data_IF_339581607323
#
_entry.id   IF_339581607323
#
_cell.length_a   1.000
_cell.length_b   1.000
_cell.length_c   1.000
_cell.angle_alpha   90.00
_cell.angle_beta   90.00
_cell.angle_gamma   90.00
#
_symmetry.space_group_name_H-M   'P 1'
#
loop_
_entity.id
_entity.type
_entity.pdbx_description
1 polymer ?
#
# COMPACT_ATOMS: atom_id res chain seq x y z
N UNK A 1 -6.18 3.55 -36.58
CA UNK A 1 -6.31 3.09 -35.39
C UNK A 1 -7.01 4.75 -35.31
N UNK A 2 -8.27 5.39 -34.85
CA UNK A 2 -7.85 6.75 -35.04
C UNK A 2 -7.79 7.02 -32.86
N UNK A 3 -8.01 8.15 -32.70
CA UNK A 3 -7.01 8.82 -31.45
C UNK A 3 -8.91 8.81 -30.67
N UNK A 4 -9.82 9.12 -31.07
CA UNK A 4 -11.25 8.34 -30.37
C UNK A 4 -11.66 7.25 -29.64
N UNK A 5 -10.69 6.26 -30.93
CA UNK A 5 -11.06 4.83 -30.35
C UNK A 5 -10.12 4.20 -29.14
N UNK A 6 -8.65 4.88 -29.40
CA UNK A 6 -7.76 5.10 -28.17
C UNK A 6 -7.87 5.53 -26.84
N UNK A 7 -8.43 6.74 -27.18
CA UNK A 7 -9.21 7.17 -25.66
C UNK A 7 -10.39 6.35 -24.93
N UNK A 8 -11.34 5.60 -25.86
CA UNK A 8 -12.39 4.72 -25.54
C UNK A 8 -11.40 3.84 -24.65
N UNK A 9 -10.65 2.93 -25.26
CA UNK A 9 -10.26 1.64 -24.93
C UNK A 9 -9.30 1.54 -23.52
N UNK A 10 -8.56 3.08 -23.17
CA UNK A 10 -8.12 3.20 -22.08
C UNK A 10 -8.79 3.75 -21.05
N UNK A 11 -9.91 3.73 -20.85
CA UNK A 11 -11.25 4.53 -20.31
C UNK A 11 -10.97 5.64 -19.65
N UNK A 12 -12.11 6.71 -19.19
CA UNK A 12 -11.58 7.80 -18.40
C UNK A 12 -10.68 7.76 -17.40
N UNK A 13 -10.07 7.70 -17.81
CA UNK A 13 -8.41 7.35 -16.95
C UNK A 13 -8.57 8.16 -15.69
N UNK A 14 -9.60 8.68 -15.32
CA UNK A 14 -10.00 9.43 -13.16
C UNK A 14 -10.34 7.58 -12.99
N UNK A 15 -9.49 7.01 -13.06
CA UNK A 15 -9.30 5.66 -12.03
C UNK A 15 -9.63 6.71 -10.41
N UNK A 16 -10.82 7.11 -9.75
CA UNK A 16 -10.68 7.70 -8.56
C UNK A 16 -10.25 6.77 -7.18
N UNK A 17 -9.82 5.51 -7.57
CA UNK A 17 -8.91 4.98 -6.85
C UNK A 17 -7.00 5.37 -7.07
N UNK A 18 -7.19 5.84 -7.94
CA UNK A 18 -5.54 5.77 -8.09
C UNK A 18 -5.03 6.88 -6.95
N UNK A 19 -3.97 6.50 -6.31
CA UNK A 19 -3.51 7.14 -5.34
C UNK A 19 -4.46 7.01 -4.24
N UNK A 20 -5.10 6.02 -4.11
CA UNK A 20 -6.04 5.77 -2.80
C UNK A 20 -5.51 4.62 -2.34
N UNK A 21 -4.13 5.10 -1.45
CA UNK A 21 -3.62 4.40 -0.38
C UNK A 21 -4.40 3.30 0.41
N UNK A 22 -4.25 2.31 0.83
CA UNK A 22 -5.36 0.91 1.55
C UNK A 22 -4.86 2.16 3.37
N UNK A 23 -4.00 2.60 3.54
CA UNK A 23 -3.65 3.45 4.41
C UNK A 23 -3.24 4.76 4.54
N UNK A 24 -3.46 5.15 5.52
CA UNK A 24 -3.52 6.85 5.66
C UNK A 24 -1.81 7.46 6.14
N UNK A 25 -1.15 6.33 6.56
CA UNK A 25 0.02 6.88 7.16
C UNK A 25 0.92 7.75 5.46
N UNK A 26 0.56 7.52 4.23
CA UNK A 26 1.10 8.07 2.93
C UNK A 26 0.36 8.08 2.25
N UNK A 27 0.50 9.28 1.45
CA UNK A 27 -0.24 9.84 0.28
C UNK A 27 0.51 10.22 -0.71
N UNK A 28 0.01 10.87 -1.96
CA UNK A 28 0.84 11.41 -2.61
C UNK A 28 1.91 12.29 -2.70
N UNK A 29 1.71 13.01 -1.51
CA UNK A 29 2.74 14.02 -1.14
C UNK A 29 3.71 13.62 -0.78
N UNK A 30 3.90 12.77 0.31
CA UNK A 30 4.89 12.16 1.32
C UNK A 30 5.06 10.56 0.69
N UNK A 31 4.41 9.99 -0.17
CA UNK A 31 4.81 8.63 -0.56
C UNK A 31 6.57 8.20 -0.81
N UNK A 32 7.61 9.40 -1.51
CA UNK A 32 8.72 9.25 -1.77
C UNK A 32 8.95 9.43 -0.28
N UNK A 33 9.41 10.42 0.24
CA UNK A 33 9.91 10.61 1.89
C UNK A 33 9.55 9.17 2.67
N UNK A 34 8.36 8.99 3.05
CA UNK A 34 7.88 7.47 3.59
C UNK A 34 8.88 6.34 3.41
N UNK A 35 8.69 6.06 2.06
CA UNK A 35 9.12 4.77 1.74
C UNK A 35 10.81 4.48 1.13
N UNK A 36 11.33 5.96 1.12
CA UNK A 36 12.63 6.06 1.54
C UNK A 36 13.27 5.77 2.80
N UNK A 37 12.28 5.79 3.90
CA UNK A 37 13.05 5.22 5.33
C UNK A 37 13.25 3.63 5.54
N UNK A 38 14.85 3.40 6.15
CA UNK A 38 14.69 1.97 6.59
C UNK A 38 14.45 1.50 8.06
N UNK A 39 13.48 2.44 8.34
CA UNK A 39 12.49 2.17 9.61
C UNK A 39 11.20 1.03 9.06
N UNK A 40 10.92 0.07 9.50
CA UNK A 40 9.72 -0.52 9.84
C UNK A 40 8.28 0.60 9.89
N UNK A 41 7.05 -0.08 9.22
CA UNK A 41 5.75 0.64 9.77
C UNK A 41 5.39 0.22 11.25
N UNK A 42 4.82 1.55 11.61
CA UNK A 42 4.16 1.57 13.06
C UNK A 42 2.66 0.91 12.80
N UNK A 43 2.42 0.40 13.69
CA UNK A 43 1.10 -0.29 13.82
C UNK A 43 -0.23 0.18 13.15
N UNK A 44 -0.44 1.99 13.55
CA UNK A 44 -1.04 2.67 13.30
C UNK A 44 -1.18 3.51 11.65
N UNK A 45 -0.05 2.98 11.27
CA UNK A 45 0.16 3.14 9.39
C UNK A 45 -0.70 2.51 9.11
N UNK A 46 -1.27 1.37 9.25
CA UNK A 46 -1.91 0.50 8.92
C UNK A 46 -3.53 0.55 8.94
N UNK A 47 -3.75 1.79 9.50
CA UNK A 47 -5.77 2.26 9.88
C UNK A 47 -5.86 2.66 8.66
N UNK A 48 -6.93 2.82 8.40
CA UNK A 48 -7.69 3.40 7.52
C UNK A 48 -9.15 3.57 7.65
N UNK A 49 -9.03 5.34 7.70
CA UNK A 49 -10.56 6.11 8.16
C UNK A 49 -11.30 5.42 6.89
N UNK A 50 -10.75 5.31 5.92
CA UNK A 50 -11.70 5.09 4.63
C UNK A 50 -12.69 3.94 4.53
N UNK A 51 -11.54 2.98 4.65
CA UNK A 51 -12.32 1.24 4.99
C UNK A 51 -12.37 0.84 6.45
N UNK A 52 -12.24 1.96 7.32
CA UNK A 52 -12.82 1.59 8.65
C UNK A 52 -12.02 0.48 9.12
N UNK A 53 -10.70 0.24 8.63
CA UNK A 53 -9.87 -1.23 8.89
C UNK A 53 -8.96 -0.72 9.81
N UNK A 54 -8.60 -1.74 10.71
CA UNK A 54 -7.13 -2.02 11.66
C UNK A 54 -6.83 -3.07 11.52
N UNK A 55 -5.25 -3.03 11.24
CA UNK A 55 -4.36 -4.27 11.36
C UNK A 55 -4.74 -4.82 12.84
N UNK A 56 -4.48 -6.21 12.80
CA UNK A 56 -4.73 -6.93 13.93
C UNK A 56 -3.63 -6.91 15.11
N UNK A 57 -3.08 -7.19 16.13
CA UNK A 57 -1.62 -7.15 16.73
C UNK A 57 -1.01 -8.54 16.73
N UNK A 58 -1.91 -9.65 16.09
CA UNK A 58 -1.03 -10.81 15.25
C UNK A 58 -0.21 -11.05 14.07
N UNK A 59 -1.29 -10.18 13.21
CA UNK A 59 -0.91 -9.46 11.74
C UNK A 59 0.27 -8.44 11.81
N UNK A 60 0.38 -7.57 12.87
CA UNK A 60 1.56 -7.27 13.15
C UNK A 60 2.60 -7.36 13.48
N UNK A 61 2.08 -8.69 14.71
CA UNK A 61 3.81 -9.20 14.98
C UNK A 61 4.16 -10.39 13.55
N UNK A 62 3.54 -10.98 12.90
CA UNK A 62 3.95 -11.46 11.64
C UNK A 62 4.67 -10.72 10.70
N UNK A 63 3.96 -9.73 10.60
CA UNK A 63 4.67 -8.02 9.59
C UNK A 63 6.16 -8.14 10.33
N UNK A 64 6.04 -7.94 11.28
CA UNK A 64 7.88 -7.37 11.95
C UNK A 64 8.79 -8.60 12.23
N UNK A 65 8.22 -10.26 12.22
CA UNK A 65 8.89 -11.33 11.92
C UNK A 65 9.48 -11.42 10.45
N UNK A 66 8.79 -11.21 10.09
CA UNK A 66 9.18 -11.06 8.18
C UNK A 66 9.76 -9.92 7.79
N UNK A 67 9.58 -9.11 8.25
CA UNK A 67 10.18 -7.58 8.09
C UNK A 67 11.85 -8.15 8.44
N UNK A 68 12.30 -8.71 9.42
CA UNK A 68 13.60 -9.15 9.90
C UNK A 68 14.27 -10.19 9.55
N UNK A 69 13.07 -11.31 9.28
CA UNK A 69 13.77 -11.90 8.25
C UNK A 69 14.19 -11.89 6.90
N UNK A 70 13.48 -10.78 5.89
CA UNK A 70 13.42 -10.48 4.81
C UNK A 70 14.92 -9.40 4.37
N UNK A 71 14.98 -9.15 6.12
CA UNK A 71 16.39 -8.15 5.95
C UNK A 71 16.20 -6.91 4.54
N UNK A 72 14.98 -6.32 4.74
CA UNK A 72 14.17 -5.23 3.87
C UNK A 72 15.17 -3.98 4.15
N UNK A 73 16.05 -3.10 3.28
CA UNK A 73 16.93 -2.36 3.63
C UNK A 73 15.97 -1.18 3.82
N UNK A 74 14.79 -0.65 2.81
CA UNK A 74 14.04 0.09 2.87
C UNK A 74 12.70 0.22 2.64
N UNK A 75 11.25 0.78 3.31
CA UNK A 75 10.29 0.67 3.32
C UNK A 75 9.45 0.45 1.76
N UNK A 76 10.05 1.10 0.93
CA UNK A 76 9.90 0.11 -0.70
C UNK A 76 9.84 -0.97 -0.61
N UNK A 77 10.72 -1.91 -0.48
CA UNK A 77 10.92 -3.36 -0.25
C UNK A 77 9.92 -3.88 0.79
N UNK A 78 9.67 -3.46 1.70
CA UNK A 78 9.08 -3.93 2.49
C UNK A 78 6.78 -3.44 2.17
N UNK A 79 7.14 -2.53 1.71
CA UNK A 79 5.88 -2.26 0.84
C UNK A 79 5.40 -3.16 -0.39
N UNK A 80 6.47 -3.00 -1.47
CA UNK A 80 6.30 -4.62 -2.53
C UNK A 80 6.02 -5.99 -1.85
N UNK A 81 6.43 -6.21 -0.67
CA UNK A 81 6.20 -7.53 -0.52
C UNK A 81 4.68 -7.73 0.38
N UNK A 82 4.79 -6.18 0.81
CA UNK A 82 3.17 -6.51 1.63
C UNK A 82 1.84 -6.36 0.46
N UNK A 83 1.86 -5.87 -0.44
CA UNK A 83 1.40 -6.45 -1.38
C UNK A 83 1.20 -7.36 -2.83
N UNK A 84 1.76 -7.92 -2.28
CA UNK A 84 2.48 -9.26 -2.82
C UNK A 84 1.97 -10.52 -2.19
N UNK A 85 1.52 -10.37 -1.08
CA UNK A 85 0.98 -11.31 0.13
C UNK A 85 -0.42 -11.38 -0.16
N UNK A 86 -1.33 -12.23 -1.17
CA UNK A 86 -2.64 -12.65 -1.20
C UNK A 86 -3.53 -12.81 -0.01
N UNK A 87 -3.22 -12.64 1.04
CA UNK A 87 -3.81 -12.34 2.08
C UNK A 87 -3.76 -11.94 3.60
N UNK A 88 -3.02 -10.43 3.08
CA UNK A 88 -4.11 -9.75 4.12
C UNK A 88 -5.03 -9.85 4.00
N UNK A 89 -6.26 -9.48 4.96
CA UNK A 89 -7.53 -9.16 4.32
C UNK A 89 -8.25 -8.02 3.73
N UNK A 90 -7.91 -7.97 2.45
CA UNK A 90 -8.72 -6.85 1.87
C UNK A 90 -10.50 -7.45 2.08
N UNK A 91 -10.92 -7.93 2.66
CA UNK A 91 -11.82 -8.02 2.72
C UNK A 91 -12.84 -6.44 3.24
N UNK A 92 -13.36 -6.63 1.83
CA UNK A 92 -14.56 -5.57 1.44
C UNK A 92 -14.40 -4.27 1.76
#
# INVERSE_FOLDING_TARGET
>A
MELKQAAKDFGDGYDDKKGLFPYEAFNIDNVNEVLSKSEPFIMEDFNSSLKKTKISQQDYQIYLEDAKRLQFKYKIDMFSFMMSIPSLPQEL
#
